data_IF_086450940699
#
_entry.id   IF_086450940699
#
_cell.length_a   1.000
_cell.length_b   1.000
_cell.length_c   1.000
_cell.angle_alpha   90.00
_cell.angle_beta   90.00
_cell.angle_gamma   90.00
#
_symmetry.space_group_name_H-M   'P 1'
#
loop_
_entity.id
_entity.type
_entity.pdbx_description
1 polymer ?
#
# COMPACT_ATOMS: atom_id res chain seq x y z
N UNK A 1 62.08 -19.08 1.81
CA UNK A 1 61.60 -18.23 2.67
C UNK A 1 61.17 -17.12 3.17
N UNK A 2 60.98 -15.80 2.12
CA UNK A 2 60.58 -14.56 1.66
C UNK A 2 59.27 -14.57 1.12
N UNK A 3 58.88 -15.34 0.47
CA UNK A 3 57.51 -15.46 -0.06
C UNK A 3 56.36 -16.06 0.73
N UNK A 4 56.49 -16.92 1.79
CA UNK A 4 55.42 -17.54 2.93
C UNK A 4 55.24 -16.14 3.98
N UNK A 5 56.63 -15.26 4.18
CA UNK A 5 56.42 -14.11 4.96
C UNK A 5 55.38 -12.63 4.10
N UNK A 6 55.74 -12.76 3.15
CA UNK A 6 54.91 -11.42 2.17
C UNK A 6 53.52 -11.87 2.38
N UNK A 7 53.01 -13.17 2.09
CA UNK A 7 51.70 -13.98 2.22
C UNK A 7 51.22 -13.87 3.81
N UNK A 8 51.80 -14.13 4.44
CA UNK A 8 51.57 -13.56 5.84
C UNK A 8 51.32 -11.91 5.99
N UNK A 9 51.82 -10.94 5.68
CA UNK A 9 51.91 -9.64 5.90
C UNK A 9 50.35 -9.14 5.18
N UNK A 10 50.45 -9.89 3.97
CA UNK A 10 49.47 -9.39 3.09
C UNK A 10 48.30 -9.50 3.92
N UNK A 11 47.77 -11.29 4.68
CA UNK A 11 46.47 -11.62 4.86
C UNK A 11 46.82 -10.61 6.64
N UNK A 12 47.58 -10.33 7.11
CA UNK A 12 47.45 -9.28 8.59
C UNK A 12 47.10 -8.02 7.86
N UNK A 13 47.35 -7.45 6.75
CA UNK A 13 46.89 -5.75 6.71
C UNK A 13 45.41 -5.98 6.10
N UNK A 14 44.90 -7.04 5.38
CA UNK A 14 43.80 -7.52 4.94
C UNK A 14 42.80 -7.99 6.06
N UNK A 15 43.30 -8.51 7.02
CA UNK A 15 42.16 -8.76 8.73
C UNK A 15 42.22 -7.46 9.02
N UNK A 16 43.20 -6.84 9.23
CA UNK A 16 43.03 -5.48 10.16
C UNK A 16 42.46 -4.47 9.44
N UNK A 17 42.40 -3.91 8.19
CA UNK A 17 41.33 -3.10 7.06
C UNK A 17 40.14 -3.96 7.45
N UNK A 18 39.61 -5.17 7.18
CA UNK A 18 38.12 -5.48 7.20
C UNK A 18 37.79 -5.50 8.55
N UNK A 19 38.81 -5.62 9.77
CA UNK A 19 38.34 -4.99 11.04
C UNK A 19 37.94 -4.04 10.95
N UNK A 20 38.54 -2.72 10.55
CA UNK A 20 38.46 -1.57 11.17
C UNK A 20 37.54 -0.85 10.13
N UNK A 21 36.80 -1.84 9.22
CA UNK A 21 35.64 -1.33 8.34
C UNK A 21 34.51 -1.72 9.40
N UNK A 22 34.55 -2.57 10.19
CA UNK A 22 33.72 -3.21 10.72
C UNK A 22 33.58 -2.31 12.22
N UNK A 23 34.05 -2.11 12.79
CA UNK A 23 34.80 -1.30 13.48
C UNK A 23 33.59 0.00 13.25
N UNK A 24 33.97 0.74 11.90
CA UNK A 24 33.50 2.59 11.32
C UNK A 24 32.03 1.76 11.29
N UNK A 25 31.86 0.67 10.39
CA UNK A 25 30.20 0.35 10.48
C UNK A 25 29.72 -0.06 11.62
N UNK A 26 29.82 -0.41 12.57
CA UNK A 26 29.59 -0.93 13.96
C UNK A 26 29.05 0.41 14.67
N UNK A 27 30.09 1.21 15.01
CA UNK A 27 29.82 2.90 14.94
C UNK A 27 29.23 3.61 14.20
N UNK A 28 28.59 3.88 13.22
CA UNK A 28 28.02 4.10 12.61
C UNK A 28 26.67 3.64 12.85
N UNK A 29 26.05 2.62 12.52
CA UNK A 29 24.71 2.14 13.21
C UNK A 29 24.33 2.27 14.50
N UNK A 30 25.70 2.07 15.78
CA UNK A 30 25.11 3.00 17.13
C UNK A 30 25.36 4.22 17.00
N UNK A 31 25.43 5.05 16.59
CA UNK A 31 25.11 6.42 16.75
C UNK A 31 24.22 6.99 15.66
N UNK A 32 23.20 6.48 14.86
CA UNK A 32 22.14 6.20 14.02
C UNK A 32 21.03 5.41 14.66
N UNK A 33 21.16 4.87 15.92
CA UNK A 33 19.95 4.32 16.65
C UNK A 33 20.00 4.93 17.98
N UNK A 34 21.19 5.94 17.86
CA UNK A 34 21.34 6.51 19.56
C UNK A 34 20.75 8.14 19.45
N UNK A 35 20.77 8.30 17.87
CA UNK A 35 20.67 9.81 17.42
C UNK A 35 18.58 9.72 17.17
N UNK A 36 18.04 8.43 16.61
CA UNK A 36 16.97 8.74 16.78
C UNK A 36 16.21 8.36 17.84
N UNK A 37 16.57 7.24 18.64
CA UNK A 37 15.96 7.39 20.19
C UNK A 37 15.99 8.63 21.31
N UNK A 38 17.17 9.78 20.45
CA UNK A 38 17.09 11.35 20.77
C UNK A 38 15.83 11.68 20.80
N UNK A 39 16.11 11.73 18.87
CA UNK A 39 14.95 12.84 18.52
C UNK A 39 13.62 11.94 18.78
N UNK A 40 13.38 10.47 18.76
CA UNK A 40 11.95 9.97 19.41
C UNK A 40 11.63 10.71 20.99
N UNK A 41 12.58 11.06 21.86
CA UNK A 41 12.20 11.66 23.28
C UNK A 41 12.03 13.37 23.26
N UNK A 42 12.57 13.95 22.11
CA UNK A 42 12.26 15.00 22.04
C UNK A 42 11.28 15.16 21.43
N UNK A 43 10.71 14.58 20.45
CA UNK A 43 9.23 14.39 19.42
C UNK A 43 8.32 13.77 20.73
N UNK A 44 8.29 12.98 21.45
CA UNK A 44 7.38 13.04 22.48
C UNK A 44 7.21 14.13 23.24
N UNK A 45 7.84 14.79 23.81
CA UNK A 45 8.08 16.06 24.97
C UNK A 45 6.82 17.14 24.02
N UNK A 46 7.27 17.42 22.62
CA UNK A 46 6.96 18.15 21.71
C UNK A 46 5.31 17.99 21.93
N UNK A 47 4.95 16.60 21.42
CA UNK A 47 3.21 16.32 21.13
C UNK A 47 2.90 16.09 22.81
N UNK A 48 3.85 15.57 23.56
CA UNK A 48 2.44 16.20 24.47
C UNK A 48 2.56 17.59 25.15
N UNK A 49 3.67 18.51 24.67
CA UNK A 49 3.32 20.05 24.92
C UNK A 49 1.86 20.20 24.16
N UNK A 50 2.10 19.80 22.82
CA UNK A 50 1.17 20.14 22.28
C UNK A 50 -0.63 19.15 22.45
N UNK A 51 -0.30 18.95 23.83
CA UNK A 51 -1.74 18.10 24.19
C UNK A 51 -1.75 17.02 23.10
N UNK A 52 -1.06 16.06 22.82
CA UNK A 52 -1.14 14.87 21.44
C UNK A 52 -0.66 13.91 21.97
N UNK A 53 -1.02 12.42 22.70
CA UNK A 53 -0.56 11.21 23.08
C UNK A 53 0.12 10.71 21.86
N UNK A 54 1.33 10.54 22.10
CA UNK A 54 2.09 8.74 20.93
C UNK A 54 2.11 7.84 21.53
N UNK A 55 1.91 6.91 20.91
CA UNK A 55 2.23 5.12 21.16
C UNK A 55 3.05 5.28 21.64
N UNK A 56 3.69 3.81 22.53
CA UNK A 56 4.79 3.66 23.46
C UNK A 56 5.65 2.81 22.12
N UNK A 57 4.89 2.31 21.43
CA UNK A 57 5.67 1.79 20.23
C UNK A 57 5.96 2.45 18.87
N UNK A 58 6.73 3.04 18.69
CA UNK A 58 7.22 4.05 17.35
C UNK A 58 8.11 2.75 16.28
N UNK A 59 7.62 2.24 15.13
CA UNK A 59 8.03 1.35 14.18
C UNK A 59 9.57 2.24 13.80
N UNK A 60 10.44 1.21 14.24
CA UNK A 60 12.12 1.36 13.30
C UNK A 60 12.59 1.62 12.15
N UNK A 61 11.51 0.68 11.27
CA UNK A 61 11.49 -0.34 10.11
C UNK A 61 11.92 0.91 8.72
N UNK A 62 12.24 0.56 8.11
CA UNK A 62 12.80 1.25 7.09
C UNK A 62 11.67 0.83 5.88
N UNK A 63 11.01 2.33 4.89
CA UNK A 63 10.04 2.04 4.39
C UNK A 63 10.77 1.28 3.12
N UNK A 64 9.70 0.75 2.45
CA UNK A 64 10.15 -0.24 1.64
C UNK A 64 10.32 0.38 0.16
N UNK A 65 10.40 -0.35 -0.68
CA UNK A 65 10.96 0.39 -2.01
C UNK A 65 9.58 0.56 -2.85
N UNK A 66 10.17 1.86 -3.88
CA UNK A 66 8.86 2.15 -4.41
C UNK A 66 9.38 1.43 -5.81
N UNK A 67 7.59 0.87 -6.11
CA UNK A 67 7.01 -0.13 -7.31
C UNK A 67 6.59 0.64 -8.33
N UNK A 68 7.34 0.18 -9.63
CA UNK A 68 6.25 0.77 -10.59
C UNK A 68 5.55 -0.62 -11.46
N UNK A 69 4.28 -0.37 -11.73
CA UNK A 69 3.36 -1.55 -12.47
C UNK A 69 2.60 -0.84 -13.54
N UNK A 70 3.09 -1.85 -14.58
CA UNK A 70 2.44 -1.79 -15.29
C UNK A 70 0.48 -2.27 -15.85
N UNK A 71 -0.03 -1.70 -16.83
CA UNK A 71 -1.17 -2.11 -16.77
C UNK A 71 -1.26 -3.84 -17.47
N UNK A 72 -2.14 -4.68 -16.39
CA UNK A 72 -2.38 -5.66 -16.69
C UNK A 72 -3.64 -6.32 -17.41
N UNK A 73 -3.54 -6.33 -19.01
CA UNK A 73 -5.48 -6.71 -18.91
C UNK A 73 -5.97 -7.85 -19.19
N UNK A 74 -4.80 -8.81 -18.79
CA UNK A 74 -4.83 -10.53 -19.10
C UNK A 74 -5.36 -10.62 -17.22
N UNK A 75 -5.11 -9.53 -16.57
CA UNK A 75 -5.46 -9.54 -14.93
C UNK A 75 -7.42 -8.51 -15.22
N UNK A 76 -7.63 -7.62 -15.75
CA UNK A 76 -8.61 -7.59 -16.16
C UNK A 76 -9.54 -8.34 -16.33
N UNK A 77 -9.26 -9.20 -17.86
CA UNK A 77 -9.92 -10.29 -17.74
C UNK A 77 -10.42 -11.22 -17.11
N UNK A 78 -9.67 -11.30 -16.43
CA UNK A 78 -9.76 -12.73 -15.06
C UNK A 78 -10.58 -12.11 -14.21
N UNK A 79 -10.65 -10.95 -13.52
CA UNK A 79 -11.06 -10.06 -12.55
C UNK A 79 -13.04 -9.99 -13.30
N UNK A 80 -13.02 -9.57 -14.75
CA UNK A 80 -14.50 -9.53 -15.51
C UNK A 80 -15.04 -11.14 -15.51
N UNK A 81 -13.92 -12.28 -16.04
CA UNK A 81 -14.84 -12.97 -16.46
C UNK A 81 -15.28 -13.86 -14.64
N UNK A 82 -14.44 -13.80 -13.52
CA UNK A 82 -14.75 -14.40 -12.31
C UNK A 82 -15.73 -13.88 -12.15
N UNK A 83 -16.60 -12.38 -11.89
CA UNK A 83 -17.42 -11.75 -11.65
C UNK A 83 -18.97 -12.10 -12.21
N UNK A 84 -18.92 -12.28 -13.85
CA UNK A 84 -19.72 -11.84 -14.94
C UNK A 84 -19.86 -13.05 -15.60
N UNK A 85 -19.06 -13.78 -15.18
CA UNK A 85 -19.28 -15.55 -15.61
C UNK A 85 -18.82 -15.73 -17.29
N UNK A 86 -18.42 -16.52 -17.84
CA UNK A 86 -17.89 -17.00 -19.39
C UNK A 86 -18.67 -15.89 -20.30
N UNK A 87 -18.04 -15.99 -21.55
CA UNK A 87 -18.66 -15.67 -22.89
C UNK A 87 -18.89 -14.08 -22.64
N UNK A 88 -17.85 -13.50 -21.96
CA UNK A 88 -17.86 -11.88 -22.01
C UNK A 88 -16.72 -11.57 -23.18
N UNK A 89 -18.04 -10.03 -23.63
CA UNK A 89 -17.46 -9.48 -25.24
C UNK A 89 -16.14 -8.05 -24.24
N UNK A 90 -14.70 -8.54 -25.20
CA UNK A 90 -14.03 -7.14 -24.77
C UNK A 90 -14.47 -5.81 -25.78
N UNK A 91 -14.29 -4.77 -25.54
CA UNK A 91 -15.27 -3.82 -25.94
C UNK A 91 -13.45 -2.52 -25.44
N UNK A 92 -12.49 -2.42 -26.40
CA UNK A 92 -11.57 -1.24 -25.94
C UNK A 92 -12.58 0.21 -26.26
N UNK A 93 -12.77 0.99 -25.31
CA UNK A 93 -13.33 2.69 -25.67
C UNK A 93 -12.28 3.58 -25.94
N UNK A 94 -11.37 3.27 -25.93
CA UNK A 94 -10.20 3.98 -25.80
C UNK A 94 -9.73 5.01 -24.61
N UNK A 95 -8.51 6.00 -24.84
CA UNK A 95 -8.47 6.60 -23.71
C UNK A 95 -7.72 6.15 -22.52
N UNK A 96 -7.07 4.94 -22.68
CA UNK A 96 -7.52 3.78 -21.55
C UNK A 96 -8.94 2.86 -20.62
N UNK A 97 -10.02 3.00 -21.58
CA UNK A 97 -10.57 2.59 -21.11
C UNK A 97 -11.36 1.00 -21.54
N UNK A 98 -10.98 -0.13 -20.54
CA UNK A 98 -11.32 -1.12 -21.28
C UNK A 98 -12.83 -1.79 -20.67
N UNK A 99 -13.86 -2.44 -21.68
CA UNK A 99 -15.16 -2.79 -20.93
C UNK A 99 -15.33 -3.89 -21.62
N UNK A 100 -15.70 -4.90 -20.63
CA UNK A 100 -16.10 -6.89 -20.94
C UNK A 100 -17.50 -6.42 -19.89
N UNK A 101 -18.57 -7.18 -21.24
CA UNK A 101 -19.59 -7.01 -20.97
C UNK A 101 -20.30 -8.51 -21.70
N UNK A 102 -21.62 -9.22 -20.52
CA UNK A 102 -22.22 -10.06 -21.41
C UNK A 102 -23.81 -9.84 -21.10
N UNK A 103 -24.86 -10.76 -21.59
CA UNK A 103 -26.28 -10.58 -21.18
C UNK A 103 -26.37 -10.35 -19.99
N UNK A 104 -25.62 -10.45 -18.78
CA UNK A 104 -26.14 -10.65 -17.22
C UNK A 104 -25.42 -9.20 -17.11
N UNK A 105 -24.30 -8.14 -17.02
CA UNK A 105 -23.86 -7.20 -16.75
C UNK A 105 -22.75 -6.95 -17.80
N UNK A 106 -22.14 -5.95 -16.92
CA UNK A 106 -20.69 -5.35 -17.52
C UNK A 106 -19.35 -5.16 -16.21
N UNK A 107 -18.66 -4.97 -16.79
CA UNK A 107 -17.11 -4.38 -15.93
C UNK A 107 -16.16 -3.73 -16.76
N UNK A 108 -16.08 -2.59 -16.46
CA UNK A 108 -15.35 -1.39 -16.67
C UNK A 108 -14.00 -1.48 -15.93
N UNK A 109 -12.99 -1.43 -16.35
CA UNK A 109 -11.51 -0.95 -16.23
C UNK A 109 -11.11 0.45 -16.97
N UNK A 110 -10.08 1.10 -15.58
CA UNK A 110 -9.44 2.07 -16.46
C UNK A 110 -7.90 2.26 -16.09
N UNK A 111 -7.36 2.90 -17.30
CA UNK A 111 -5.54 2.97 -17.15
C UNK A 111 -5.11 3.37 -15.39
N UNK A 112 -5.69 4.10 -14.60
CA UNK A 112 -5.53 4.22 -13.58
C UNK A 112 -5.54 3.31 -12.20
N UNK A 113 -6.39 2.21 -12.55
CA UNK A 113 -6.67 0.74 -12.11
C UNK A 113 -8.12 0.86 -11.56
N UNK A 114 -8.89 1.77 -11.63
CA UNK A 114 -10.31 2.22 -11.11
C UNK A 114 -10.75 1.25 -12.11
N UNK A 115 -12.22 0.89 -11.93
CA UNK A 115 -12.95 -0.11 -12.00
C UNK A 115 -14.55 0.00 -11.25
N UNK A 116 -15.40 -0.18 -12.63
CA UNK A 116 -16.70 -0.44 -11.82
C UNK A 116 -17.27 -2.02 -12.61
N UNK A 117 -18.18 -2.46 -11.83
CA UNK A 117 -19.21 -3.65 -11.70
C UNK A 117 -20.69 -3.29 -12.03
N UNK A 118 -21.68 -3.63 -12.44
CA UNK A 118 -22.78 -4.26 -12.53
C UNK A 118 -23.33 -5.03 -13.04
N UNK A 119 -23.77 -6.11 -12.03
CA UNK A 119 -24.21 -7.36 -12.60
C UNK A 119 -25.33 -7.54 -12.25
N UNK A 120 -26.41 -8.27 -13.01
CA UNK A 120 -27.63 -8.64 -12.99
C UNK A 120 -27.66 -10.35 -12.59
N UNK A 121 -27.56 -10.93 -11.14
CA UNK A 121 -27.80 -12.52 -10.79
C UNK A 121 -29.00 -12.72 -11.74
N UNK A 122 -28.86 -14.13 -12.01
CA UNK A 122 -29.46 -15.27 -12.41
C UNK A 122 -30.83 -15.61 -11.35
N UNK A 123 -31.82 -15.74 -11.85
CA UNK A 123 -32.98 -16.71 -10.77
C UNK A 123 -32.90 -17.89 -10.93
N UNK A 124 -32.57 -18.35 -9.74
CA UNK A 124 -32.07 -19.83 -9.83
C UNK A 124 -32.30 -20.87 -8.16
N UNK A 125 -31.64 -21.59 -7.75
CA UNK A 125 -32.08 -22.39 -6.73
C UNK A 125 -30.93 -21.58 -5.73
N UNK A 126 -29.84 -21.24 -5.80
CA UNK A 126 -28.60 -20.46 -4.92
C UNK A 126 -29.71 -18.76 -4.70
N UNK A 127 -29.66 -18.16 -3.38
CA UNK A 127 -30.40 -17.00 -3.15
C UNK A 127 -29.43 -15.97 -3.95
N UNK A 128 -30.08 -14.40 -3.90
CA UNK A 128 -29.01 -13.35 -4.53
C UNK A 128 -27.48 -13.19 -3.57
N UNK A 129 -27.79 -13.18 -2.62
CA UNK A 129 -27.00 -13.45 -1.46
C UNK A 129 -26.00 -14.14 -1.27
N UNK A 130 -25.92 -15.43 -1.81
CA UNK A 130 -25.24 -16.59 -2.25
C UNK A 130 -24.78 -16.19 -3.23
N UNK A 131 -24.55 -16.31 -4.29
CA UNK A 131 -24.10 -15.33 -6.05
C UNK A 131 -23.60 -14.62 -5.48
N UNK A 132 -24.36 -13.84 -5.09
CA UNK A 132 -23.12 -12.44 -4.81
C UNK A 132 -21.81 -13.07 -4.05
N UNK A 133 -21.98 -13.42 -3.16
CA UNK A 133 -20.86 -13.50 -1.78
C UNK A 133 -19.93 -14.31 -2.94
N UNK A 134 -20.41 -15.92 -3.62
CA UNK A 134 -19.59 -16.30 -4.68
C UNK A 134 -18.98 -15.66 -5.72
N UNK A 135 -19.60 -14.29 -6.43
CA UNK A 135 -18.73 -13.69 -7.44
C UNK A 135 -18.21 -12.54 -6.88
N UNK A 136 -18.24 -12.07 -5.70
CA UNK A 136 -17.55 -11.33 -4.67
C UNK A 136 -15.55 -12.00 -4.65
N UNK A 137 -16.47 -13.10 -3.92
CA UNK A 137 -15.17 -14.12 -3.25
C UNK A 137 -14.22 -14.42 -4.81
N UNK A 138 -14.81 -14.80 -5.78
CA UNK A 138 -13.64 -15.11 -7.41
C UNK A 138 -13.57 -14.10 -7.13
N UNK A 139 -14.40 -12.26 -7.57
CA UNK A 139 -13.63 -11.47 -7.93
C UNK A 139 -12.39 -10.82 -6.99
N UNK A 140 -12.55 -10.97 -5.97
CA UNK A 140 -11.42 -10.75 -5.28
C UNK A 140 -10.30 -11.39 -5.14
N UNK A 141 -10.34 -12.71 -5.24
CA UNK A 141 -9.24 -13.46 -5.59
C UNK A 141 -8.30 -13.39 -7.11
N UNK A 142 -9.01 -13.10 -7.64
CA UNK A 142 -8.68 -12.54 -9.08
C UNK A 142 -7.99 -11.09 -9.01
N UNK A 143 -7.97 -10.19 -8.69
CA UNK A 143 -7.51 -9.14 -8.09
C UNK A 143 -6.84 -8.90 -7.20
N UNK A 144 -6.50 -9.84 -6.51
CA UNK A 144 -5.75 -9.94 -5.38
C UNK A 144 -5.99 -9.62 -3.94
N UNK A 145 -7.27 -9.08 -4.12
CA UNK A 145 -7.85 -8.44 -2.53
C UNK A 145 -7.98 -9.02 -1.52
N UNK A 146 -7.98 -8.92 -0.26
CA UNK A 146 -8.60 -10.19 0.97
C UNK A 146 -9.96 -10.37 0.71
N UNK A 147 -10.45 -11.66 1.38
CA UNK A 147 -11.49 -12.17 1.04
C UNK A 147 -12.52 -11.05 1.53
N UNK A 148 -13.46 -10.91 0.83
CA UNK A 148 -14.90 -10.22 1.33
C UNK A 148 -15.39 -10.84 2.61
N UNK A 149 -16.36 -10.43 3.20
CA UNK A 149 -17.53 -10.78 3.68
C UNK A 149 -18.72 -9.69 3.14
N UNK A 150 -20.01 -10.17 2.76
CA UNK A 150 -20.97 -9.46 2.45
C UNK A 150 -22.13 -9.35 3.69
N UNK A 151 -22.02 -8.70 4.33
CA UNK A 151 -23.36 -8.49 5.77
C UNK A 151 -24.29 -7.31 5.19
N UNK A 152 -25.28 -7.86 4.97
CA UNK A 152 -26.31 -7.43 4.57
C UNK A 152 -26.59 -6.83 3.16
N UNK A 153 -26.01 -7.80 2.34
CA UNK A 153 -25.81 -7.26 0.86
C UNK A 153 -24.26 -6.45 1.16
N UNK A 154 -23.77 -5.82 1.34
CA UNK A 154 -22.56 -5.11 1.60
C UNK A 154 -21.27 -5.60 2.34
N UNK A 155 -20.52 -5.17 1.46
CA UNK A 155 -18.77 -6.09 1.50
C UNK A 155 -18.04 -4.99 1.30
N UNK A 156 -16.19 -5.11 1.76
CA UNK A 156 -15.28 -4.54 1.30
C UNK A 156 -13.90 -5.22 1.25
N UNK A 157 -13.04 -5.54 0.23
CA UNK A 157 -11.81 -5.99 0.29
C UNK A 157 -11.08 -5.08 0.31
N UNK A 158 -9.69 -5.25 0.99
CA UNK A 158 -8.31 -4.21 0.79
C UNK A 158 -7.65 -5.25 0.03
N UNK A 159 -6.71 -4.04 -1.07
CA UNK A 159 -5.05 -5.05 -1.13
C UNK A 159 -4.18 -4.07 -0.32
N UNK A 160 -3.29 -5.59 -0.17
CA UNK A 160 -1.76 -5.59 0.47
C UNK A 160 -0.81 -5.34 -1.20
N UNK A 161 0.72 -5.39 -0.33
CA UNK A 161 1.68 -5.80 -1.37
C UNK A 161 2.41 -5.69 -0.20
N UNK A 162 3.38 -6.56 -0.76
CA UNK A 162 4.42 -7.57 0.13
C UNK A 162 4.43 -7.39 1.38
N UNK A 163 3.21 -7.08 2.16
CA UNK A 163 2.64 -7.63 3.30
C UNK A 163 2.51 -6.22 3.77
N UNK A 164 2.43 -5.11 3.50
CA UNK A 164 1.98 -3.69 3.92
C UNK A 164 0.46 -3.06 2.75
N UNK A 165 -0.89 -2.62 3.66
CA UNK A 165 -1.52 -2.15 3.17
C UNK A 165 -1.43 -1.41 1.86
N UNK A 166 -2.42 -1.12 1.19
CA UNK A 166 -2.32 -0.23 -0.11
C UNK A 166 -3.12 0.80 0.24
N UNK A 167 -3.18 2.04 0.41
CA UNK A 167 -3.80 2.85 0.88
C UNK A 167 -5.01 3.48 -0.12
N UNK A 168 -6.35 3.61 -0.61
CA UNK A 168 -6.80 3.13 -1.94
C UNK A 168 -6.83 2.45 -2.37
N UNK A 169 -6.54 1.38 -2.53
CA UNK A 169 -6.67 0.41 -3.43
C UNK A 169 -7.98 -0.66 -2.56
N UNK A 170 -9.09 -1.29 -3.18
CA UNK A 170 -9.63 -2.48 -2.53
C UNK A 170 -10.99 -2.13 -3.30
N UNK A 171 -11.66 -3.10 -3.14
CA UNK A 171 -13.39 -3.13 -3.47
C UNK A 171 -14.24 -2.76 -2.56
N UNK A 172 -15.54 -2.04 -3.04
CA UNK A 172 -16.50 -2.13 -2.39
C UNK A 172 -18.01 -3.04 -3.27
N UNK A 173 -18.61 -3.47 -2.54
CA UNK A 173 -18.97 -4.61 -3.15
C UNK A 173 -20.80 -3.60 -2.96
N UNK A 174 -21.76 -4.04 -3.31
CA UNK A 174 -23.41 -3.71 -2.74
C UNK A 174 -23.88 -4.90 -3.70
N UNK A 175 -25.20 -5.49 -2.84
CA UNK A 175 -26.02 -6.14 -3.39
C UNK A 175 -27.56 -5.52 -3.37
N UNK A 176 -28.52 -5.23 -4.32
CA UNK A 176 -29.48 -4.74 -4.04
C UNK A 176 -30.69 -5.35 -5.16
N UNK A 177 -31.43 -5.94 -4.45
CA UNK A 177 -32.50 -7.09 -5.01
C UNK A 177 -32.03 -8.43 -5.78
N UNK A 178 -31.63 -8.63 -7.08
CA UNK A 178 -30.42 -9.19 -8.33
C UNK A 178 -29.41 -8.64 -8.31
N UNK A 179 -29.19 -7.23 -7.99
CA UNK A 179 -28.15 -6.55 -8.64
C UNK A 179 -26.61 -6.18 -8.04
N UNK A 180 -25.79 -7.12 -8.16
CA UNK A 180 -24.53 -6.84 -7.57
C UNK A 180 -23.85 -5.88 -8.61
N UNK A 181 -23.55 -5.06 -7.50
CA UNK A 181 -22.24 -3.64 -7.87
C UNK A 181 -20.91 -3.87 -7.04
N UNK A 182 -20.15 -3.83 -7.86
CA UNK A 182 -18.77 -3.66 -7.18
C UNK A 182 -17.62 -2.36 -7.98
N UNK A 183 -16.84 -1.68 -7.12
CA UNK A 183 -16.15 -0.06 -7.36
C UNK A 183 -15.42 -0.43 -6.59
N UNK A 184 -14.40 0.80 -6.79
CA UNK A 184 -12.90 0.65 -6.22
C UNK A 184 -11.59 0.36 -7.45
N UNK A 185 -10.71 0.51 -7.05
CA UNK A 185 -9.28 0.48 -7.70
C UNK A 185 -8.51 -0.81 -6.91
N UNK A 186 -7.72 -1.45 -8.06
CA UNK A 186 -6.98 -2.67 -8.28
C UNK A 186 -5.40 -2.38 -8.25
N UNK A 187 -4.22 -3.16 -7.81
CA UNK A 187 -3.29 -3.18 -8.28
C UNK A 187 -2.94 -3.44 -9.69
N UNK A 188 -2.53 -3.31 -10.90
CA UNK A 188 -1.70 -3.57 -11.71
C UNK A 188 -0.81 -4.53 -11.39
N UNK A 189 -0.34 -5.49 -12.68
CA UNK A 189 0.74 -6.36 -12.06
C UNK A 189 1.76 -6.44 -13.14
N UNK A 190 1.79 -6.03 -14.10
CA UNK A 190 1.83 -6.79 -15.46
C UNK A 190 3.53 -7.06 -15.22
N UNK A 191 4.30 -5.76 -14.87
CA UNK A 191 5.45 -5.30 -14.59
C UNK A 191 5.86 -4.49 -13.72
N UNK A 192 6.76 -5.49 -12.91
CA UNK A 192 7.08 -4.71 -11.67
C UNK A 192 8.73 -4.35 -11.57
N UNK A 193 8.92 -2.85 -11.90
CA UNK A 193 10.45 -2.32 -11.21
C UNK A 193 10.08 -1.86 -10.10
N UNK A 194 11.46 -2.04 -8.98
CA UNK A 194 11.59 -2.17 -7.84
C UNK A 194 12.74 -1.13 -7.71
N UNK A 195 12.76 0.10 -7.41
CA UNK A 195 13.83 1.46 -6.97
C UNK A 195 13.94 1.82 -5.52
N UNK A 196 14.86 1.67 -5.20
CA UNK A 196 15.21 2.75 -4.01
C UNK A 196 14.12 3.54 -3.27
N UNK A 197 13.28 3.73 -2.71
CA UNK A 197 12.72 4.85 -2.11
C UNK A 197 13.29 5.95 -1.44
N UNK A 198 12.88 6.95 -0.96
CA UNK A 198 13.75 8.03 -0.40
C UNK A 198 13.43 7.53 1.22
N UNK A 199 14.33 7.36 2.69
CA UNK A 199 14.12 6.84 3.03
C UNK A 199 14.15 7.76 4.30
N UNK A 200 12.40 7.83 4.68
CA UNK A 200 11.73 8.76 5.48
C UNK A 200 11.33 7.92 6.60
N UNK A 201 11.90 8.42 8.30
CA UNK A 201 11.98 7.14 9.19
C UNK A 201 10.12 8.03 10.05
N UNK A 202 9.93 7.10 10.79
CA UNK A 202 8.58 7.25 11.25
C UNK A 202 8.69 8.32 12.21
N UNK A 203 10.14 8.94 13.03
CA UNK A 203 10.10 10.08 13.52
C UNK A 203 10.04 11.78 12.87
N UNK A 204 10.81 11.18 11.35
CA UNK A 204 10.57 12.51 10.44
C UNK A 204 9.41 12.89 9.94
N UNK A 205 8.67 11.44 9.68
CA UNK A 205 7.04 11.51 9.32
C UNK A 205 6.42 12.03 10.31
N UNK A 206 6.32 12.06 11.86
CA UNK A 206 6.17 12.67 12.79
C UNK A 206 6.01 13.94 12.79
N UNK A 207 7.34 14.61 12.65
CA UNK A 207 7.09 15.78 13.10
C UNK A 207 6.62 16.77 11.44
N UNK A 208 6.44 16.07 10.47
CA UNK A 208 5.77 16.45 9.11
C UNK A 208 4.39 16.78 9.82
N UNK A 209 3.49 15.15 10.39
CA UNK A 209 2.13 15.27 10.96
C UNK A 209 2.48 16.50 11.79
N UNK A 210 3.23 16.78 12.78
CA UNK A 210 3.18 17.62 13.78
C UNK A 210 3.09 19.24 13.06
N UNK A 211 3.85 19.56 11.89
CA UNK A 211 3.77 20.76 11.71
C UNK A 211 2.14 20.73 10.72
N UNK A 212 1.86 19.93 10.33
CA UNK A 212 0.41 19.72 9.46
C UNK A 212 -0.28 20.20 10.44
N UNK A 213 -0.37 19.55 11.53
CA UNK A 213 -0.96 19.43 12.78
C UNK A 213 -1.39 20.77 13.00
N UNK A 214 -0.52 21.49 13.42
CA UNK A 214 -0.02 22.90 13.58
C UNK A 214 -0.81 23.87 12.51
N UNK A 215 -0.33 23.94 11.40
CA UNK A 215 -0.75 24.52 10.16
C UNK A 215 -2.06 24.59 10.30
N UNK A 216 -3.05 23.43 9.88
CA UNK A 216 -4.48 22.72 9.68
C UNK A 216 -5.49 23.30 10.80
N UNK A 217 -5.06 23.54 12.16
CA UNK A 217 -5.82 23.44 13.19
C UNK A 217 -6.52 22.48 13.49
N UNK A 218 -5.89 21.31 12.87
CA UNK A 218 -6.97 19.98 13.51
C UNK A 218 -6.58 19.86 14.64
N UNK A 219 -7.69 19.61 15.22
CA UNK A 219 -7.84 18.88 17.17
C UNK A 219 -7.77 17.67 16.74
N UNK A 220 -6.31 17.21 17.91
CA UNK A 220 -6.22 16.11 17.30
C UNK A 220 -5.26 15.34 18.71
N UNK A 221 -6.03 14.32 19.52
CA UNK A 221 -5.58 14.27 20.97
C UNK A 221 -4.77 12.99 21.09
N UNK A 222 -4.93 12.21 20.83
CA UNK A 222 -3.75 10.88 20.26
C UNK A 222 -3.73 10.28 18.82
N UNK A 223 -2.58 10.08 19.00
CA UNK A 223 -1.62 8.76 18.00
C UNK A 223 -2.20 7.42 18.66
N UNK A 224 -2.70 6.79 17.99
CA UNK A 224 -3.37 5.61 18.68
C UNK A 224 -2.25 4.37 17.60
N UNK A 225 -1.81 4.46 16.62
CA UNK A 225 -0.86 3.72 15.92
C UNK A 225 -0.37 4.64 14.89
N UNK A 226 1.03 4.03 14.29
CA UNK A 226 2.06 4.30 13.34
C UNK A 226 2.10 2.74 12.18
N UNK A 227 2.41 2.93 11.11
CA UNK A 227 2.26 1.77 9.94
C UNK A 227 2.78 1.68 9.11
N UNK A 228 3.60 1.59 8.47
CA UNK A 228 4.05 1.44 7.07
C UNK A 228 2.53 1.40 5.97
N UNK A 229 2.57 1.97 4.85
CA UNK A 229 1.61 1.19 3.59
C UNK A 229 2.02 1.99 2.60
N UNK A 230 1.55 1.38 1.42
CA UNK A 230 1.75 2.24 0.17
C UNK A 230 0.65 3.20 -0.50
N UNK A 231 1.49 4.17 -1.24
CA UNK A 231 0.31 5.18 -1.52
C UNK A 231 -0.09 4.82 -3.23
N UNK A 232 -0.71 4.47 -3.94
CA UNK A 232 -0.85 4.22 -5.41
C UNK A 232 -1.02 5.60 -5.80
N UNK A 233 0.28 5.78 -6.92
CA UNK A 233 -0.35 7.16 -7.75
C UNK A 233 -0.43 6.83 -9.55
N UNK A 234 -1.07 7.18 -10.06
CA UNK A 234 -1.40 6.73 -11.49
C UNK A 234 -2.26 8.23 -12.38
N UNK A 235 -1.80 7.91 -13.24
CA UNK A 235 -3.10 8.91 -14.69
C UNK A 235 -3.02 7.72 -15.25
N UNK A 236 -3.76 8.25 -16.53
CA UNK A 236 -4.50 7.84 -17.40
C UNK A 236 -3.15 7.01 -18.60
N UNK A 237 -2.24 8.13 -18.79
CA UNK A 237 -0.99 7.58 -19.18
C UNK A 237 -0.09 7.14 -18.84
N UNK A 238 0.26 7.03 -17.65
CA UNK A 238 1.45 6.82 -16.74
C UNK A 238 1.05 5.70 -15.89
N UNK A 239 2.37 4.87 -15.94
CA UNK A 239 2.24 3.56 -15.09
C UNK A 239 2.01 4.03 -13.79
N UNK A 240 0.80 2.61 -13.00
CA UNK A 240 0.82 3.09 -11.69
C UNK A 240 2.57 3.05 -10.80
N UNK A 241 2.38 3.76 -9.99
CA UNK A 241 3.58 4.20 -8.73
C UNK A 241 3.11 3.44 -7.48
N UNK A 242 3.40 2.92 -6.66
CA UNK A 242 3.40 2.35 -5.22
C UNK A 242 4.44 3.41 -4.43
N UNK A 243 4.28 4.53 -4.10
CA UNK A 243 5.05 5.15 -3.40
C UNK A 243 4.74 4.49 -1.36
N UNK A 244 6.25 4.44 -0.79
CA UNK A 244 5.97 4.53 0.86
C UNK A 244 5.05 5.29 1.43
N UNK A 245 4.56 5.52 2.57
CA UNK A 245 4.16 5.90 3.33
C UNK A 245 4.02 6.18 4.79
N UNK A 246 3.67 6.75 5.67
CA UNK A 246 3.43 6.24 7.09
C UNK A 246 1.69 7.02 6.83
N UNK A 247 1.28 5.74 7.71
CA UNK A 247 -0.24 5.74 8.19
C UNK A 247 0.22 6.31 9.52
N UNK A 248 -0.29 7.33 10.07
CA UNK A 248 -0.77 8.02 11.44
C UNK A 248 -2.49 7.66 11.69
N UNK A 249 -2.62 6.62 12.51
CA UNK A 249 -4.24 6.55 13.12
C UNK A 249 -3.94 7.39 14.54
N UNK A 250 -4.90 8.11 14.29
CA UNK A 250 -5.25 9.02 15.73
C UNK A 250 -7.07 9.24 15.92
N UNK A 251 -7.54 9.58 16.97
CA UNK A 251 -8.63 9.67 18.00
C UNK A 251 -9.49 10.16 16.92
N UNK A 252 -8.91 11.10 15.94
CA UNK A 252 -9.90 11.88 14.85
C UNK A 252 -10.00 11.39 12.72
N UNK A 253 -9.28 10.47 13.20
CA UNK A 253 -9.19 9.36 11.90
C UNK A 253 -7.83 8.88 11.24
N UNK A 254 -7.63 8.95 9.93
CA UNK A 254 -6.23 8.51 9.99
C UNK A 254 -5.48 9.58 8.22
N UNK A 255 -4.21 9.39 9.22
CA UNK A 255 -3.30 10.81 8.39
C UNK A 255 -2.49 9.59 7.88
N UNK A 256 -1.93 10.17 6.23
CA UNK A 256 -1.02 9.56 4.88
C UNK A 256 0.57 10.54 5.41
N UNK A 257 1.59 10.07 5.63
CA UNK A 257 2.65 11.08 5.29
C UNK A 257 3.46 10.10 4.21
N UNK A 258 3.43 10.83 3.03
CA UNK A 258 4.11 10.52 1.84
C UNK A 258 5.81 10.49 2.22
N UNK A 259 6.49 8.89 1.78
CA UNK A 259 7.91 9.11 1.69
C UNK A 259 8.66 9.89 0.82
N UNK A 260 7.73 10.01 -0.17
CA UNK A 260 8.45 11.00 -1.13
C UNK A 260 8.81 12.50 -1.11
N UNK A 261 7.64 13.03 -0.85
CA UNK A 261 7.65 14.20 -0.45
C UNK A 261 7.58 15.01 0.83
N UNK A 262 7.14 14.46 1.70
CA UNK A 262 6.74 14.73 3.10
C UNK A 262 5.32 15.29 2.89
N UNK A 263 4.80 15.44 1.71
CA UNK A 263 3.20 15.76 2.02
C UNK A 263 2.42 14.74 3.17
N UNK A 264 1.44 15.67 3.84
CA UNK A 264 0.09 14.78 4.67
C UNK A 264 -1.03 15.02 4.11
N UNK A 265 -1.72 14.05 4.17
CA UNK A 265 -3.18 14.11 3.45
C UNK A 265 -4.03 13.14 4.59
N UNK A 266 -5.29 13.40 4.25
CA UNK A 266 -6.31 12.27 5.49
C UNK A 266 -6.56 11.21 4.17
N UNK A 267 -6.54 10.09 5.28
CA UNK A 267 -6.58 8.94 4.41
C UNK A 267 -7.89 8.10 4.29
#
# INVERSE_FOLDING_TARGET
MERSRLKTIIILILAMMNLALALSLGLRLYQGRAAETALLTELRERFTAEGCALPENIPTEAPPMVVTMERDSGREQAMAEAILGGGTEYIDQGGGISVYRNGSGQATFRAGGSFSVTLRLPDGEATPMEQAEQRSRAFARAAGFETPTLLSGSGSAAQRYGGYPVSGAGASFSLRGSTLTAEGSYLSSAYLTKTEGPAMSAATALTRFLDFRSQSGAVIAEVTEISLCYLPRSTASAPMVLSPAWRIATDSGNYLVSCADGSVSRG
#
